data_IF_804361161042
#
_entry.id   IF_804361161042
#
_cell.length_a   1.000
_cell.length_b   1.000
_cell.length_c   1.000
_cell.angle_alpha   90.00
_cell.angle_beta   90.00
_cell.angle_gamma   90.00
#
_symmetry.space_group_name_H-M   'P 1'
#
loop_
_entity.id
_entity.type
_entity.pdbx_description
1 polymer ?
#
# COMPACT_ATOMS: atom_id res chain seq x y z
N UNK A 1 -55.61 10.42 -38.87
CA UNK A 1 -55.01 8.81 -38.20
C UNK A 1 -54.07 8.59 -38.19
N UNK A 2 -53.11 8.31 -36.60
CA UNK A 2 -52.05 9.05 -36.39
C UNK A 2 -51.09 8.21 -37.00
N UNK A 3 -49.63 8.78 -37.82
CA UNK A 3 -48.89 8.37 -37.78
C UNK A 3 -47.43 8.89 -37.12
N UNK A 4 -46.34 7.59 -36.77
CA UNK A 4 -45.26 7.63 -36.49
C UNK A 4 -45.36 7.73 -34.74
N UNK A 5 -44.55 6.51 -34.37
CA UNK A 5 -42.96 7.04 -33.84
C UNK A 5 -42.39 5.65 -33.35
N UNK A 6 -41.54 5.44 -33.97
CA UNK A 6 -40.52 4.45 -34.28
C UNK A 6 -39.19 4.59 -32.75
N UNK A 7 -39.42 4.28 -31.40
CA UNK A 7 -38.02 4.77 -30.62
C UNK A 7 -37.08 3.82 -30.96
N UNK A 8 -36.26 4.17 -32.12
CA UNK A 8 -34.62 3.85 -31.53
C UNK A 8 -34.10 4.83 -30.68
N UNK A 9 -33.62 4.26 -28.92
CA UNK A 9 -32.96 4.65 -28.41
C UNK A 9 -31.51 3.64 -28.66
N UNK A 10 -30.83 3.73 -29.13
CA UNK A 10 -29.29 3.31 -28.82
C UNK A 10 -28.86 3.96 -27.50
N UNK A 11 -28.82 3.02 -26.29
CA UNK A 11 -28.13 3.02 -25.31
C UNK A 11 -26.84 2.80 -25.85
N UNK A 12 -26.06 3.84 -26.76
CA UNK A 12 -24.72 3.96 -26.45
C UNK A 12 -24.12 4.39 -24.99
N UNK A 13 -23.58 2.64 -23.86
CA UNK A 13 -23.21 2.87 -22.87
C UNK A 13 -21.60 3.71 -23.09
N UNK A 14 -21.54 4.76 -22.58
CA UNK A 14 -20.92 6.02 -22.32
C UNK A 14 -19.21 5.22 -22.39
N UNK A 15 -18.32 5.43 -22.98
CA UNK A 15 -16.97 5.04 -22.77
C UNK A 15 -16.42 5.77 -22.47
N UNK A 16 -16.37 6.79 -21.18
CA UNK A 16 -15.87 7.60 -20.64
C UNK A 16 -14.31 7.34 -20.50
N UNK A 17 -13.07 7.45 -21.28
CA UNK A 17 -11.74 7.27 -21.22
C UNK A 17 -11.44 7.62 -19.76
N UNK A 18 -11.36 7.13 -18.42
CA UNK A 18 -10.44 7.84 -17.53
C UNK A 18 -9.04 7.87 -17.94
N UNK A 19 -9.10 9.33 -17.65
CA UNK A 19 -7.83 10.00 -17.66
C UNK A 19 -6.44 9.60 -17.10
N UNK A 20 -5.65 9.02 -17.44
CA UNK A 20 -4.57 8.50 -16.90
C UNK A 20 -3.63 10.15 -15.78
N UNK A 21 -4.05 9.97 -14.75
CA UNK A 21 -3.72 11.18 -13.77
C UNK A 21 -3.72 10.31 -12.79
N UNK A 22 -2.05 10.33 -12.53
CA UNK A 22 -2.02 10.09 -10.97
C UNK A 22 -2.70 8.50 -10.07
N UNK A 23 -2.05 7.23 -10.47
CA UNK A 23 -2.95 6.32 -9.42
C UNK A 23 -2.51 6.47 -8.37
N UNK A 24 -1.66 7.50 -7.22
CA UNK A 24 -1.11 7.39 -6.06
C UNK A 24 -2.19 8.34 -5.22
N UNK A 25 -2.41 7.73 -4.09
CA UNK A 25 -3.05 8.77 -3.28
C UNK A 25 -2.34 8.57 -1.71
N UNK A 26 -1.90 10.11 -1.42
CA UNK A 26 -0.87 10.51 0.08
C UNK A 26 -1.84 10.41 0.36
N UNK A 27 -1.69 8.99 1.73
CA UNK A 27 -2.61 8.56 3.04
C UNK A 27 -1.31 8.93 3.64
N UNK A 28 -0.98 9.92 5.00
CA UNK A 28 0.10 9.89 5.90
C UNK A 28 -0.89 10.32 7.23
N UNK A 29 -0.92 9.27 7.84
CA UNK A 29 -1.84 9.19 9.26
C UNK A 29 -1.61 8.30 10.01
N UNK A 30 -2.02 8.59 11.40
CA UNK A 30 -1.05 7.50 12.11
C UNK A 30 -2.64 6.45 12.23
N UNK A 31 -2.30 5.58 12.72
CA UNK A 31 -2.77 3.94 12.50
C UNK A 31 -2.56 3.18 13.92
N UNK A 32 -3.18 2.53 14.25
CA UNK A 32 -3.37 1.50 15.17
C UNK A 32 -2.07 0.26 14.34
N UNK A 33 -1.28 -0.51 14.88
CA UNK A 33 -0.96 -1.45 14.43
C UNK A 33 -1.90 -2.94 14.90
N UNK A 34 -2.42 -3.46 13.48
CA UNK A 34 -3.02 -4.86 13.83
C UNK A 34 -2.45 -6.04 14.64
N UNK A 35 -0.98 -6.26 14.46
CA UNK A 35 -0.29 -7.21 15.01
C UNK A 35 0.76 -6.94 16.04
N UNK A 36 0.66 -6.05 16.49
CA UNK A 36 1.34 -5.63 17.79
C UNK A 36 0.58 -4.58 18.48
N UNK A 37 -0.44 -3.77 18.26
CA UNK A 37 -1.61 -3.02 19.09
C UNK A 37 -0.56 -1.46 18.96
N UNK A 38 0.68 -1.19 19.06
CA UNK A 38 1.35 -0.09 18.92
C UNK A 38 0.65 1.03 18.33
N UNK A 39 0.35 2.36 18.77
CA UNK A 39 -0.17 3.09 18.06
C UNK A 39 1.45 3.92 16.97
N UNK A 40 0.91 3.56 15.59
CA UNK A 40 2.06 4.38 14.84
C UNK A 40 1.99 5.40 14.28
N UNK A 41 2.90 6.76 14.01
CA UNK A 41 2.64 7.99 14.21
C UNK A 41 2.61 7.88 12.62
N UNK A 42 2.22 9.49 12.04
CA UNK A 42 2.58 9.35 10.60
C UNK A 42 3.91 9.95 10.10
N UNK A 43 4.90 9.79 8.83
CA UNK A 43 5.91 9.88 8.96
C UNK A 43 5.67 11.16 8.40
N UNK A 44 7.03 12.10 8.38
CA UNK A 44 7.51 13.26 8.28
C UNK A 44 7.42 13.54 6.52
N UNK A 45 8.14 12.60 6.10
CA UNK A 45 8.58 12.68 4.59
C UNK A 45 7.81 11.83 3.64
N UNK A 46 7.46 10.85 3.94
CA UNK A 46 6.59 9.88 3.04
C UNK A 46 5.05 9.15 3.83
N UNK A 47 4.63 8.31 2.85
CA UNK A 47 3.16 7.49 3.58
C UNK A 47 3.86 6.26 4.12
N UNK A 48 4.15 6.25 5.23
CA UNK A 48 4.28 4.39 6.32
C UNK A 48 2.90 3.75 6.45
N UNK A 49 3.44 2.69 5.49
CA UNK A 49 2.28 1.60 5.80
C UNK A 49 2.86 0.78 6.28
N UNK A 50 3.70 -0.06 6.92
CA UNK A 50 4.24 -0.84 7.99
C UNK A 50 4.45 0.03 9.48
N UNK A 51 4.38 -1.19 10.20
CA UNK A 51 4.67 -0.74 11.58
C UNK A 51 6.24 -0.47 12.03
N UNK A 52 6.82 0.40 12.79
CA UNK A 52 8.23 1.18 12.83
C UNK A 52 9.06 0.19 14.14
N UNK A 53 7.87 -0.43 14.97
CA UNK A 53 8.40 -1.31 16.16
C UNK A 53 8.16 -3.35 15.69
N UNK A 54 7.24 -3.32 14.49
CA UNK A 54 7.37 -4.75 14.81
C UNK A 54 7.56 -5.42 13.10
N UNK A 55 7.65 -4.00 12.59
CA UNK A 55 7.79 -4.33 10.63
C UNK A 55 5.94 -4.41 10.01
N UNK A 56 5.81 -5.66 10.40
CA UNK A 56 4.12 -5.84 9.87
C UNK A 56 3.49 -4.85 9.26
N UNK A 57 3.08 -4.80 8.18
CA UNK A 57 2.04 -4.11 7.50
C UNK A 57 0.82 -4.93 6.90
N UNK A 58 -0.15 -4.33 6.48
CA UNK A 58 -1.45 -4.42 6.07
C UNK A 58 -2.05 -4.29 4.75
N UNK A 59 -2.28 -5.68 3.94
CA UNK A 59 -2.29 -5.85 2.45
C UNK A 59 -3.94 -4.55 2.14
N UNK A 60 -3.37 -4.02 2.36
CA UNK A 60 -4.83 -2.76 1.95
C UNK A 60 -4.83 -1.96 0.55
N UNK A 61 -3.87 -2.15 -0.29
CA UNK A 61 -3.28 -1.01 -1.45
C UNK A 61 -3.27 -1.84 -2.52
N UNK A 62 -4.09 -1.82 -3.60
CA UNK A 62 -3.74 -1.98 -5.28
C UNK A 62 -2.64 -1.18 -6.04
N UNK A 63 -3.27 -0.17 -5.98
CA UNK A 63 -1.85 1.03 -6.10
C UNK A 63 -1.73 1.48 -4.69
N UNK A 64 -0.43 2.23 -4.47
CA UNK A 64 -0.30 2.54 -3.33
C UNK A 64 -0.83 3.44 -2.78
N UNK A 65 -1.63 3.63 -1.24
CA UNK A 65 -2.40 4.48 -0.86
C UNK A 65 -3.80 4.61 -1.10
N UNK A 66 -4.62 3.94 -1.97
CA UNK A 66 -5.93 3.58 -2.36
C UNK A 66 -7.03 3.11 -1.61
N UNK A 67 -6.02 2.40 -0.77
CA UNK A 67 -6.86 1.37 0.22
C UNK A 67 -8.22 0.56 -0.32
N UNK A 68 -7.69 -0.41 -2.13
CA UNK A 68 -8.78 -0.57 -2.36
C UNK A 68 -8.70 -2.39 -2.00
N UNK A 69 -7.75 -2.73 -1.60
CA UNK A 69 -7.58 -4.11 -1.77
C UNK A 69 -8.21 -4.73 -0.87
N UNK A 70 -9.12 -6.03 -1.45
CA UNK A 70 -10.20 -6.96 -0.63
C UNK A 70 -9.54 -7.67 0.47
N UNK A 71 -8.45 -8.05 0.04
CA UNK A 71 -7.45 -9.03 0.82
C UNK A 71 -7.42 -8.93 2.43
N UNK A 72 -7.20 -7.72 2.64
CA UNK A 72 -7.16 -6.95 4.25
C UNK A 72 -6.04 -7.75 4.87
N UNK A 73 -5.65 -8.79 4.16
CA UNK A 73 -4.53 -9.63 4.93
C UNK A 73 -3.27 -8.67 5.78
N UNK A 74 -2.64 -9.58 6.69
CA UNK A 74 -1.05 -9.29 7.32
C UNK A 74 -0.09 -9.76 6.74
N UNK A 75 0.83 -8.17 6.07
CA UNK A 75 1.81 -8.53 5.43
C UNK A 75 3.03 -8.72 6.73
N UNK A 76 3.56 -10.06 6.28
CA UNK A 76 4.71 -10.22 7.19
C UNK A 76 5.72 -9.69 6.99
N UNK A 77 6.85 -9.20 7.18
CA UNK A 77 8.02 -8.89 7.19
C UNK A 77 8.63 -10.58 6.71
N UNK A 78 9.42 -10.80 5.60
CA UNK A 78 10.17 -12.00 5.53
C UNK A 78 11.85 -11.63 4.89
N UNK A 79 12.01 -10.06 4.67
CA UNK A 79 13.72 -10.14 4.06
C UNK A 79 13.91 -8.59 3.72
N UNK A 80 14.69 -8.27 3.21
CA UNK A 80 15.55 -6.91 2.92
C UNK A 80 16.20 -6.55 1.93
N UNK A 81 16.32 -6.03 1.12
CA UNK A 81 17.58 -5.77 0.20
C UNK A 81 17.68 -4.64 0.46
N UNK A 82 18.71 -3.90 -0.17
CA UNK A 82 19.62 -2.57 -0.46
C UNK A 82 18.91 -2.43 -1.69
N UNK A 83 18.34 -0.89 -1.76
CA UNK A 83 18.01 -0.46 -3.66
C UNK A 83 18.81 0.97 -3.65
N UNK A 84 19.67 1.04 -4.97
CA UNK A 84 20.59 1.92 -5.43
C UNK A 84 19.75 3.09 -5.05
N UNK A 85 18.62 3.43 -5.62
CA UNK A 85 18.06 4.79 -5.12
C UNK A 85 16.72 4.95 -3.88
N UNK A 86 16.38 3.41 -3.65
CA UNK A 86 15.14 3.90 -2.29
C UNK A 86 15.82 3.76 -1.17
N UNK A 87 17.19 3.25 -0.89
CA UNK A 87 17.59 2.63 0.18
C UNK A 87 16.95 1.28 0.74
N UNK A 88 17.52 1.07 1.86
CA UNK A 88 17.14 0.00 2.87
C UNK A 88 15.06 -0.50 2.03
N UNK A 89 15.28 -1.30 2.08
CA UNK A 89 13.86 -1.80 1.32
C UNK A 89 13.62 -3.26 2.20
N UNK A 90 12.32 -3.20 2.88
CA UNK A 90 11.74 -4.26 3.74
C UNK A 90 10.88 -5.09 2.73
N UNK A 91 11.05 -6.73 2.78
CA UNK A 91 10.04 -7.09 1.91
C UNK A 91 9.13 -7.90 2.85
N UNK A 92 8.06 -8.53 1.68
CA UNK A 92 6.76 -8.84 2.49
C UNK A 92 5.84 -9.94 1.83
N UNK A 93 5.41 -10.93 2.85
CA UNK A 93 4.48 -11.70 2.34
C UNK A 93 2.97 -11.50 3.18
N UNK A 94 1.81 -11.90 2.25
CA UNK A 94 0.47 -11.42 2.84
C UNK A 94 0.27 -13.18 3.49
N UNK A 95 -0.06 -12.82 4.35
CA UNK A 95 -0.43 -14.29 4.98
C UNK A 95 -1.79 -14.92 4.29
N UNK A 96 -2.65 -14.07 3.84
CA UNK A 96 -3.95 -14.33 3.70
C UNK A 96 -4.15 -14.71 2.20
N UNK A 97 -3.04 -14.06 1.13
CA UNK A 97 -2.50 -14.80 -0.45
C UNK A 97 -1.73 -15.02 -0.55
N UNK A 98 -0.79 -14.86 -0.25
CA UNK A 98 0.55 -14.95 -1.02
C UNK A 98 1.74 -14.15 -1.32
N UNK A 99 0.71 -12.83 -1.86
CA UNK A 99 1.33 -11.56 -2.63
C UNK A 99 2.52 -10.88 -1.88
N UNK A 100 3.52 -10.97 -2.62
CA UNK A 100 4.78 -10.38 -2.22
C UNK A 100 4.38 -8.48 -2.45
N UNK A 101 5.11 -7.40 -1.43
CA UNK A 101 5.22 -6.15 -2.09
C UNK A 101 6.33 -5.97 -1.08
N UNK A 102 6.38 -4.53 -1.54
CA UNK A 102 8.37 -4.02 -0.80
C UNK A 102 8.00 -2.67 -0.48
N UNK A 103 8.34 -2.16 0.83
CA UNK A 103 7.83 -0.86 1.11
C UNK A 103 10.00 -0.28 1.11
N UNK A 104 9.53 0.80 1.25
CA UNK A 104 10.65 1.61 1.81
C UNK A 104 10.75 1.59 3.54
N UNK A 105 12.13 1.28 4.28
CA UNK A 105 12.67 1.52 5.51
C UNK A 105 12.64 2.90 5.59
N UNK A 106 12.12 3.36 6.72
CA UNK A 106 12.53 4.90 7.17
C UNK A 106 13.17 4.77 8.90
N UNK A 107 14.66 5.00 8.06
CA UNK A 107 16.05 5.02 9.20
C UNK A 107 16.30 6.38 9.43
N UNK A 108 15.77 7.56 9.11
CA UNK A 108 15.56 8.79 9.04
C UNK A 108 14.02 9.69 8.89
N UNK A 109 13.39 9.49 10.16
CA UNK A 109 12.15 10.27 10.29
C UNK A 109 12.18 10.48 11.42
N UNK A 110 11.31 11.64 11.67
CA UNK A 110 11.69 12.60 12.98
C UNK A 110 10.43 12.03 13.99
N UNK A 111 9.49 11.41 13.72
CA UNK A 111 8.45 10.41 14.51
C UNK A 111 8.68 9.75 15.07
N UNK A 112 9.02 8.39 13.91
CA UNK A 112 9.51 6.91 14.32
C UNK A 112 10.51 6.53 13.11
N UNK A 113 11.62 6.22 13.62
CA UNK A 113 12.48 5.41 13.18
C UNK A 113 12.10 3.63 13.13
N UNK A 114 12.30 3.27 11.95
CA UNK A 114 11.99 1.44 11.43
C UNK A 114 12.95 0.87 12.26
N UNK A 115 12.58 -0.06 13.48
CA UNK A 115 13.69 -0.89 14.45
C UNK A 115 14.54 -1.34 13.22
N UNK A 116 15.66 -0.94 13.38
CA UNK A 116 16.82 -1.56 12.47
C UNK A 116 17.53 -3.14 13.17
N UNK A 117 17.31 -3.56 14.09
CA UNK A 117 17.49 -4.72 14.72
C UNK A 117 16.69 -5.60 14.12
N UNK A 118 15.33 -5.52 14.35
CA UNK A 118 14.25 -6.12 13.41
C UNK A 118 14.20 -6.77 11.83
N UNK A 119 15.13 -5.28 11.33
CA UNK A 119 15.29 -5.42 9.63
C UNK A 119 16.47 -6.45 9.62
N UNK A 120 17.33 -6.03 10.37
CA UNK A 120 18.31 -7.34 10.45
C UNK A 120 18.71 -8.30 10.50
N UNK A 121 17.52 -8.82 11.19
CA UNK A 121 16.85 -10.43 11.83
C UNK A 121 16.29 -11.09 10.55
N UNK A 122 15.77 -10.30 9.48
CA UNK A 122 15.31 -10.77 8.36
C UNK A 122 16.22 -11.60 7.64
N UNK A 123 15.57 -12.07 6.31
CA UNK A 123 16.37 -12.50 5.50
C UNK A 123 16.99 -11.60 4.29
N UNK A 124 18.05 -11.33 4.13
CA UNK A 124 19.03 -10.75 2.98
C UNK A 124 18.57 -11.17 1.28
N UNK A 125 17.55 -10.18 0.77
CA UNK A 125 17.38 -10.77 -0.39
C UNK A 125 18.59 -9.66 -1.42
N UNK A 126 18.82 -10.52 -2.44
CA UNK A 126 19.82 -10.03 -3.38
C UNK A 126 19.47 -9.15 -4.25
#
# INVERSE_FOLDING_TARGET
MIIGSFHQIFTQLVQNPVSESSRFSKINEEFTCDHCGKTVPLSEKTCRNHCPFCLYSKHVDIFPGDRANPCRGSLKPIGYELHSKKGLMIQFECKSCGQHTRNIALMDDRYAVDNYDLILSLTPKR
#
